data_IF_231766701550
#
_entry.id   IF_231766701550
#
_cell.length_a   1.000
_cell.length_b   1.000
_cell.length_c   1.000
_cell.angle_alpha   90.00
_cell.angle_beta   90.00
_cell.angle_gamma   90.00
#
_symmetry.space_group_name_H-M   'P 1'
#
loop_
_entity.id
_entity.type
_entity.pdbx_description
1 polymer ?
#
# COMPACT_ATOMS: atom_id res chain seq x y z
N UNK A 1 0.02 22.20 3.56
CA UNK A 1 -0.10 21.46 2.03
C UNK A 1 -1.57 21.63 2.93
N UNK A 2 -2.48 22.26 2.38
CA UNK A 2 -3.96 22.20 3.13
C UNK A 2 -4.98 21.57 1.55
N UNK A 3 -5.30 20.63 1.88
CA UNK A 3 -6.21 20.44 0.49
C UNK A 3 -7.17 21.27 -0.35
N UNK A 4 -7.56 21.61 -1.04
CA UNK A 4 -8.31 22.21 -1.84
C UNK A 4 -10.07 22.12 -1.87
N UNK A 5 -10.31 21.17 -1.55
CA UNK A 5 -11.45 20.49 -1.15
C UNK A 5 -11.23 19.39 0.14
N UNK A 6 -12.02 19.50 1.04
CA UNK A 6 -12.48 18.24 2.45
C UNK A 6 -12.26 17.41 1.30
N UNK A 7 -11.84 16.19 1.30
CA UNK A 7 -12.10 14.55 1.17
C UNK A 7 -12.41 13.82 2.31
N UNK A 8 -13.75 13.67 1.78
CA UNK A 8 -14.40 12.71 2.98
C UNK A 8 -14.08 10.72 2.82
N UNK A 9 -13.22 10.40 2.07
CA UNK A 9 -13.09 8.90 1.70
C UNK A 9 -13.86 8.49 1.97
N UNK A 10 -14.01 7.63 1.11
CA UNK A 10 -15.33 6.89 0.95
C UNK A 10 -15.03 5.71 1.89
N UNK A 11 -13.77 4.88 2.52
CA UNK A 11 -13.48 4.25 3.05
C UNK A 11 -12.34 4.30 3.64
N UNK A 12 -12.33 4.07 5.36
CA UNK A 12 -11.04 4.07 6.03
C UNK A 12 -10.24 3.11 6.08
N UNK A 13 -8.83 3.03 6.09
CA UNK A 13 -7.91 2.28 6.09
C UNK A 13 -7.74 1.24 7.71
N UNK A 14 -7.72 0.25 7.49
CA UNK A 14 -7.74 -1.10 8.69
C UNK A 14 -6.29 -1.25 8.31
N UNK A 15 -5.36 -1.33 9.15
CA UNK A 15 -3.89 -1.80 9.03
C UNK A 15 -4.10 -3.52 9.50
N UNK A 16 -3.45 -3.98 9.34
CA UNK A 16 -2.92 -5.35 9.66
C UNK A 16 -2.07 -5.35 10.26
N UNK A 17 -1.98 -6.11 11.57
CA UNK A 17 -0.74 -5.89 12.47
C UNK A 17 -0.83 -7.66 12.60
N UNK A 18 -1.40 -8.40 12.70
CA UNK A 18 -1.12 -10.06 12.36
C UNK A 18 0.49 -10.24 11.51
N UNK A 19 1.17 -11.14 11.20
CA UNK A 19 2.39 -11.24 10.99
C UNK A 19 1.74 -12.07 9.11
N UNK A 20 1.79 -11.63 7.88
CA UNK A 20 1.20 -12.08 7.29
C UNK A 20 2.68 -12.93 6.69
N UNK A 21 1.76 -14.41 5.39
CA UNK A 21 2.35 -15.14 5.23
C UNK A 21 2.85 -14.93 3.99
N UNK A 22 4.33 -15.53 3.55
CA UNK A 22 4.90 -15.64 2.16
C UNK A 22 4.12 -16.10 1.59
N UNK A 23 3.92 -15.71 0.19
CA UNK A 23 3.34 -16.22 -0.94
C UNK A 23 1.66 -15.87 -0.68
N UNK A 24 1.29 -15.26 -0.13
CA UNK A 24 -0.05 -14.75 0.08
C UNK A 24 -0.41 -13.15 -1.19
N UNK A 25 -1.45 -13.87 -1.56
CA UNK A 25 -1.78 -12.55 -2.83
C UNK A 25 -2.35 -11.52 -2.11
N UNK A 26 -1.88 -10.82 -2.37
CA UNK A 26 -1.43 -9.47 -2.38
C UNK A 26 -2.31 -7.96 -3.59
N UNK A 27 -2.68 -7.12 -3.13
CA UNK A 27 -3.38 -6.15 -4.30
C UNK A 27 -2.29 -4.58 -4.09
N UNK A 28 -2.15 -3.95 -4.54
CA UNK A 28 -1.83 -2.63 -4.71
C UNK A 28 -2.87 -1.46 -5.31
N UNK A 29 -3.29 -0.83 -4.46
CA UNK A 29 -3.86 0.49 -5.25
C UNK A 29 -3.31 1.83 -5.60
N UNK A 30 -3.35 2.38 -6.45
CA UNK A 30 -2.52 3.75 -7.02
C UNK A 30 -3.16 4.73 -8.40
N UNK A 31 -2.16 5.29 -8.71
CA UNK A 31 -3.13 6.30 -9.82
C UNK A 31 -1.93 6.22 -10.68
N UNK A 32 -1.58 4.93 -11.23
CA UNK A 32 -0.36 4.48 -12.59
C UNK A 32 -0.57 5.58 -13.68
N UNK A 33 -1.65 6.23 -13.71
CA UNK A 33 -1.76 7.26 -15.45
C UNK A 33 -2.21 8.87 -14.40
N UNK A 34 -1.52 8.99 -13.27
CA UNK A 34 -2.34 10.33 -12.49
C UNK A 34 -3.96 10.48 -12.41
N UNK A 35 -4.25 11.62 -12.34
CA UNK A 35 -5.74 12.11 -12.86
C UNK A 35 -6.40 11.64 -13.61
N UNK A 36 -5.79 10.44 -14.38
CA UNK A 36 -6.72 9.79 -15.94
C UNK A 36 -7.64 9.85 -15.31
N UNK A 37 -7.60 8.52 -15.03
CA UNK A 37 -8.72 7.86 -13.98
C UNK A 37 -9.36 8.38 -12.63
N UNK A 38 -10.19 8.32 -12.18
CA UNK A 38 -11.11 9.12 -11.46
C UNK A 38 -11.50 8.07 -9.37
N UNK A 39 -10.80 6.77 -9.95
CA UNK A 39 -10.39 5.89 -8.78
C UNK A 39 -9.30 5.67 -9.07
N UNK A 40 -8.61 4.58 -8.41
CA UNK A 40 -6.88 3.95 -7.94
C UNK A 40 -7.34 2.81 -8.73
N UNK A 41 -6.26 2.44 -9.67
CA UNK A 41 -6.23 1.23 -10.26
C UNK A 41 -5.49 0.08 -9.45
N UNK A 42 -5.96 -0.95 -9.43
CA UNK A 42 -5.68 -2.09 -8.68
C UNK A 42 -5.07 -3.29 -9.03
N UNK A 43 -3.42 -3.00 -8.67
CA UNK A 43 -2.75 -4.09 -9.27
C UNK A 43 -2.43 -5.07 -8.35
N UNK A 44 -2.49 -7.20 -9.00
CA UNK A 44 -2.29 -8.02 -7.86
C UNK A 44 -1.02 -8.53 -8.11
N UNK A 45 -0.33 -9.20 -6.79
CA UNK A 45 0.73 -9.81 -6.85
C UNK A 45 0.86 -10.57 -5.79
N UNK A 46 1.67 -10.89 -5.07
CA UNK A 46 1.82 -11.88 -4.24
C UNK A 46 3.51 -11.10 -2.72
N UNK A 47 3.27 -11.49 -1.85
CA UNK A 47 4.44 -11.11 -0.42
C UNK A 47 5.21 -12.29 -1.29
N UNK A 48 6.21 -11.75 -1.22
CA UNK A 48 7.91 -12.49 -1.64
C UNK A 48 8.34 -12.83 -0.59
N UNK A 49 8.09 -11.59 0.43
CA UNK A 49 8.77 -11.82 1.60
C UNK A 49 8.64 -10.66 2.69
N UNK A 50 8.88 -10.91 3.68
CA UNK A 50 8.16 -9.76 5.10
C UNK A 50 9.88 -8.94 5.72
N UNK A 51 10.49 -9.19 4.74
CA UNK A 51 11.96 -8.80 4.80
C UNK A 51 12.27 -7.82 3.68
N UNK A 52 13.10 -7.02 4.09
CA UNK A 52 13.78 -6.57 2.93
C UNK A 52 15.04 -7.20 1.96
N UNK A 53 16.08 -6.62 0.90
CA UNK A 53 16.27 -7.44 0.23
C UNK A 53 17.84 -7.70 1.28
N UNK A 54 17.80 -6.51 2.13
CA UNK A 54 19.38 -6.83 3.42
C UNK A 54 18.45 -6.99 4.25
N UNK A 55 17.49 -7.65 4.61
CA UNK A 55 16.71 -8.63 5.44
C UNK A 55 16.42 -6.87 6.33
N UNK A 56 16.25 -6.02 6.56
CA UNK A 56 15.17 -5.22 6.66
C UNK A 56 13.80 -5.24 7.13
N UNK A 57 13.61 -5.29 8.80
CA UNK A 57 12.36 -5.75 9.16
C UNK A 57 10.89 -5.08 8.35
N UNK A 58 11.67 -3.39 8.38
CA UNK A 58 10.41 -2.57 8.20
C UNK A 58 10.14 -2.39 6.80
N UNK A 59 10.80 -3.78 5.81
CA UNK A 59 10.34 -3.29 4.50
C UNK A 59 9.71 -5.18 4.22
N UNK A 60 9.07 -4.67 3.38
CA UNK A 60 8.43 -6.41 2.95
C UNK A 60 8.90 -6.46 1.46
N UNK A 61 8.50 -7.47 0.79
CA UNK A 61 8.94 -7.74 -0.76
C UNK A 61 8.06 -7.89 -1.48
N UNK A 62 7.49 -7.35 -2.55
CA UNK A 62 6.33 -7.94 -3.30
C UNK A 62 6.97 -8.16 -4.46
N UNK A 63 6.35 -9.13 -5.21
CA UNK A 63 6.13 -9.95 -6.40
C UNK A 63 4.98 -9.09 -7.27
N UNK A 64 5.23 -8.26 -7.85
CA UNK A 64 4.58 -7.81 -9.11
C UNK A 64 4.82 -6.17 -9.97
N UNK A 65 4.22 -6.15 -10.84
CA UNK A 65 4.65 -4.97 -11.66
C UNK A 65 3.52 -3.64 -11.16
N UNK A 66 4.26 -3.15 -10.39
CA UNK A 66 4.47 -1.26 -9.73
C UNK A 66 4.80 -0.41 -11.25
N UNK A 67 3.97 0.55 -10.62
CA UNK A 67 4.25 1.74 -11.64
C UNK A 67 4.87 3.37 -10.92
N UNK A 68 5.42 4.06 -11.30
CA UNK A 68 5.60 4.98 -10.64
C UNK A 68 4.37 5.77 -10.01
N UNK A 69 2.95 5.78 -10.22
CA UNK A 69 1.86 6.55 -9.99
C UNK A 69 1.66 5.60 -8.47
N UNK A 70 1.68 4.18 -8.43
CA UNK A 70 1.41 3.52 -7.53
C UNK A 70 2.07 3.55 -6.20
N UNK A 71 3.35 4.70 -6.48
CA UNK A 71 4.09 4.67 -5.11
C UNK A 71 3.01 5.87 -3.81
N UNK A 72 3.18 5.10 -2.79
CA UNK A 72 2.14 6.02 -1.48
C UNK A 72 0.86 4.70 -1.66
N UNK A 73 0.63 4.37 -2.50
CA UNK A 73 -0.41 3.29 -2.59
C UNK A 73 -0.42 2.03 -1.32
N UNK A 74 -1.48 1.72 -1.04
CA UNK A 74 -1.68 0.74 0.49
C UNK A 74 -1.64 -0.66 -0.52
N UNK A 75 -0.56 -1.09 0.39
CA UNK A 75 -0.32 -2.87 -0.14
C UNK A 75 -1.51 -3.14 1.03
N UNK A 76 -2.68 -4.26 0.09
CA UNK A 76 -3.50 -4.99 1.08
C UNK A 76 -3.35 -6.58 0.99
N UNK A 77 -3.66 -7.31 1.76
CA UNK A 77 -4.39 -8.41 1.95
C UNK A 77 -5.33 -8.61 1.23
N UNK A 78 -5.71 -9.75 1.24
CA UNK A 78 -7.37 -10.76 0.25
C UNK A 78 -8.51 -9.93 1.43
N UNK A 79 -8.52 -9.87 2.39
CA UNK A 79 -9.12 -8.80 3.59
C UNK A 79 -9.62 -7.94 3.30
N UNK A 80 -8.24 -6.60 2.32
CA UNK A 80 -8.56 -5.59 2.15
C UNK A 80 -8.14 -5.13 3.21
N UNK A 81 -7.23 -5.47 4.53
CA UNK A 81 -6.48 -4.83 5.38
C UNK A 81 -5.24 -4.47 4.64
N UNK A 82 -4.39 -3.18 5.38
CA UNK A 82 -3.48 -2.65 4.61
C UNK A 82 -2.24 -3.51 5.48
N UNK A 83 -1.15 -4.12 4.38
CA UNK A 83 -0.22 -4.98 4.94
C UNK A 83 1.34 -3.52 4.69
N UNK A 84 1.33 -2.38 4.52
CA UNK A 84 2.04 -1.67 4.35
C UNK A 84 2.11 -0.48 3.06
N UNK A 85 2.74 0.69 2.81
CA UNK A 85 2.45 1.18 1.62
C UNK A 85 3.90 1.11 0.35
N UNK A 86 3.49 0.94 -0.49
CA UNK A 86 4.44 0.73 -1.49
C UNK A 86 5.43 1.90 -1.53
N UNK A 87 6.55 1.76 -1.68
CA UNK A 87 7.67 2.58 -2.05
C UNK A 87 8.21 2.75 -3.19
N UNK A 88 8.35 4.04 -4.10
CA UNK A 88 8.96 4.54 -4.65
C UNK A 88 9.65 3.32 -5.09
N UNK A 89 9.88 2.66 -6.33
CA UNK A 89 10.76 1.74 -7.15
C UNK A 89 12.29 2.31 -7.07
N UNK A 90 12.24 3.67 -7.53
CA UNK A 90 13.63 4.48 -8.20
C UNK A 90 14.17 5.32 -7.24
N UNK A 91 13.69 5.35 -5.61
CA UNK A 91 13.91 5.99 -4.95
C UNK A 91 15.25 5.06 -3.86
N UNK A 92 15.23 4.28 -3.82
CA UNK A 92 16.32 3.22 -3.10
C UNK A 92 17.52 4.09 -3.92
N UNK A 93 18.56 5.08 -3.30
CA UNK A 93 20.03 5.54 -3.88
C UNK A 93 20.62 4.23 -4.10
N UNK A 94 21.59 4.22 -5.07
CA UNK A 94 22.43 3.36 -5.40
C UNK A 94 22.06 1.81 -5.53
N UNK A 95 20.66 1.53 -5.96
CA UNK A 95 19.83 0.51 -6.04
C UNK A 95 19.01 0.76 -7.17
N UNK A 96 19.32 -0.48 -8.11
CA UNK A 96 18.32 -0.51 -9.10
C UNK A 96 17.79 -2.11 -8.82
N UNK A 97 16.17 -2.55 -8.78
CA UNK A 97 15.37 -3.77 -8.42
C UNK A 97 15.39 -4.18 -9.48
N UNK A 98 15.36 -5.55 -9.77
CA UNK A 98 14.69 -6.22 -11.01
C UNK A 98 13.68 -5.89 -11.39
N UNK A 99 12.92 -6.32 -12.59
CA UNK A 99 11.60 -6.63 -12.99
C UNK A 99 10.94 -7.47 -11.94
N UNK A 100 9.38 -6.89 -11.93
CA UNK A 100 8.58 -7.25 -11.04
C UNK A 100 8.96 -7.29 -9.46
N UNK A 101 10.01 -6.95 -9.06
CA UNK A 101 10.01 -6.58 -7.45
C UNK A 101 9.73 -5.26 -7.13
N UNK A 102 8.65 -5.12 -6.25
CA UNK A 102 8.91 -3.66 -5.57
C UNK A 102 9.20 -4.19 -4.10
N UNK A 103 9.28 -2.99 -3.02
CA UNK A 103 9.28 -2.73 -1.99
C UNK A 103 7.79 -2.21 -1.23
N UNK A 104 7.80 -2.41 -0.08
CA UNK A 104 6.40 -1.85 0.77
C UNK A 104 7.45 -1.37 2.33
N UNK A 105 6.52 -0.02 3.01
CA UNK A 105 6.99 -0.20 4.34
C UNK A 105 6.16 -0.60 5.01
N UNK A 106 6.65 -1.42 6.09
CA UNK A 106 5.76 -1.96 6.96
C UNK A 106 4.14 -1.53 7.77
N UNK A 107 3.55 -1.80 7.58
CA UNK A 107 2.51 -1.42 8.34
C UNK A 107 1.96 -0.98 9.83
N UNK A 108 3.18 -1.75 10.79
CA UNK A 108 3.52 -1.39 12.07
C UNK A 108 4.43 0.06 11.78
N UNK A 109 5.11 0.14 10.84
CA UNK A 109 5.94 1.49 11.07
C UNK A 109 5.33 2.48 10.64
N UNK A 110 3.87 2.37 9.89
CA UNK A 110 2.99 3.68 8.96
C UNK A 110 2.43 3.52 10.70
N UNK A 111 1.75 2.96 11.01
CA UNK A 111 1.02 2.67 12.53
C UNK A 111 1.69 3.62 13.35
N UNK A 112 2.83 3.48 14.19
CA UNK A 112 3.65 4.00 14.86
C UNK A 112 4.11 5.79 14.16
N UNK A 113 3.58 5.90 12.96
CA UNK A 113 4.25 7.84 12.54
C UNK A 113 2.63 8.10 12.56
N UNK A 114 1.55 7.20 12.60
CA UNK A 114 0.22 7.84 12.55
C UNK A 114 0.14 8.45 14.31
N UNK A 115 0.44 7.27 15.29
CA UNK A 115 0.33 7.44 16.22
C UNK A 115 0.86 8.37 17.08
N UNK A 116 2.46 8.54 16.69
CA UNK A 116 3.14 9.69 16.79
C UNK A 116 2.66 11.56 16.28
N UNK A 117 1.37 11.46 15.88
CA UNK A 117 0.74 12.85 15.20
C UNK A 117 -0.34 12.59 16.18
N UNK A 118 -0.88 11.61 17.14
CA UNK A 118 -2.09 12.11 17.62
C UNK A 118 -3.36 11.15 16.96
N UNK A 119 -3.05 10.72 15.75
CA UNK A 119 -3.95 9.91 15.08
C UNK A 119 -4.16 8.36 15.69
N UNK A 120 -5.41 7.66 15.59
CA UNK A 120 -5.76 6.64 16.27
C UNK A 120 -5.79 5.46 14.92
N UNK A 121 -5.15 4.90 14.30
CA UNK A 121 -5.49 3.78 13.14
C UNK A 121 -6.18 2.41 13.93
N UNK A 122 -7.33 2.17 12.74
CA UNK A 122 -7.88 0.94 12.59
C UNK A 122 -6.96 -0.04 12.53
N UNK A 123 -7.44 -1.17 13.25
CA UNK A 123 -6.22 -2.53 13.05
C UNK A 123 -7.26 -3.52 12.82
N UNK A 124 -6.85 -4.85 12.58
CA UNK A 124 -6.66 -6.19 12.78
C UNK A 124 -5.99 -6.93 12.66
N UNK A 125 -5.81 -8.39 12.96
CA UNK A 125 -4.84 -9.62 13.33
C UNK A 125 -5.66 -10.10 12.72
N UNK A 126 -7.02 -10.34 12.15
CA UNK A 126 -8.31 -11.00 11.72
C UNK A 126 -7.73 -10.98 9.63
N UNK A 127 -7.99 -12.50 9.25
CA UNK A 127 -7.23 -13.09 7.95
C UNK A 127 -8.47 -13.24 7.52
N UNK A 128 -8.96 -12.96 6.42
CA UNK A 128 -10.20 -13.04 5.17
C UNK A 128 -10.16 -13.37 4.13
N UNK A 129 -10.07 -13.96 2.84
CA UNK A 129 -10.17 -14.11 1.91
C UNK A 129 -11.62 -13.80 1.37
N UNK A 130 -11.31 -12.33 0.72
CA UNK A 130 -12.12 -11.70 -0.66
C UNK A 130 -11.91 -11.89 -1.85
N UNK A 131 -12.54 -11.65 -2.29
CA UNK A 131 -12.37 -11.78 -3.61
C UNK A 131 -11.77 -10.60 -4.44
N UNK A 132 -10.93 -10.53 -5.73
CA UNK A 132 -10.64 -9.85 -6.46
C UNK A 132 -11.31 -8.36 -6.13
N UNK A 133 -12.45 -8.40 -6.86
CA UNK A 133 -13.53 -7.18 -6.98
C UNK A 133 -13.92 -6.67 -5.71
N UNK A 134 -14.24 -7.24 -4.69
CA UNK A 134 -13.82 -7.04 -3.30
C UNK A 134 -12.84 -5.77 -2.84
N UNK A 135 -11.87 -6.12 -3.21
CA UNK A 135 -10.46 -5.78 -2.46
C UNK A 135 -10.60 -5.07 -3.85
N UNK A 136 -11.00 -4.66 -4.40
CA UNK A 136 -10.57 -3.67 -5.85
C UNK A 136 -11.22 -2.58 -5.32
N UNK A 137 -12.30 -2.81 -4.69
CA UNK A 137 -13.61 -1.76 -4.57
C UNK A 137 -12.80 -0.95 -3.04
N UNK A 138 -13.12 -1.94 -2.05
CA UNK A 138 -12.22 -1.13 -0.79
C UNK A 138 -10.64 -0.56 -0.84
N UNK A 139 -9.76 -0.81 -2.15
CA UNK A 139 -8.79 -0.06 -2.32
C UNK A 139 -9.44 0.89 -2.70
N UNK A 140 -10.15 1.22 -3.85
CA UNK A 140 -10.44 2.66 -4.07
C UNK A 140 -11.68 3.48 -3.73
N UNK A 141 -11.75 2.95 -2.28
CA UNK A 141 -12.69 3.90 -1.75
C UNK A 141 -11.86 3.93 -0.79
N UNK A 142 -10.66 4.10 -0.31
CA UNK A 142 -9.49 4.54 0.79
C UNK A 142 -8.16 5.29 -0.03
N UNK A 143 -7.95 4.79 -0.62
CA UNK A 143 -7.00 5.62 -1.88
C UNK A 143 -7.01 6.62 -2.50
N UNK A 144 -6.46 8.02 -2.44
CA UNK A 144 -6.59 9.34 -2.94
C UNK A 144 -4.92 9.82 -3.62
N UNK A 145 -5.15 10.02 -4.81
CA UNK A 145 -4.06 10.84 -5.60
C UNK A 145 -4.05 12.37 -4.85
N UNK A 146 -2.53 12.43 -4.41
CA UNK A 146 -2.08 13.63 -3.59
C UNK A 146 -0.80 14.39 -4.68
N UNK A 147 -1.44 15.49 -5.06
CA UNK A 147 -0.53 16.17 -5.79
C UNK A 147 -0.49 17.54 -5.39
N UNK A 148 1.29 18.13 -5.29
CA UNK A 148 1.95 19.53 -4.81
C UNK A 148 1.52 19.99 -6.04
N UNK A 149 0.90 20.90 -6.39
CA UNK A 149 0.73 22.44 -7.07
C UNK A 149 1.74 23.09 -7.03
N UNK A 150 2.77 23.56 -8.04
CA UNK A 150 3.06 24.54 -7.71
C UNK A 150 2.99 26.03 -7.81
#
# INVERSE_FOLDING_TARGET
LRPASPLAPRGVATFQTGVPRIDDKIAVAGFPYGGALSVAATTFGRLADIRGPGGEEDLKRLALSAQPGDAGGPVLDMGGAVLGLLLPGDRQEGRMLPPGVALALESEAVVAALEAQGIAPQRTEARSEGTVQAVARRAGEMTALVSCWE
#
